data_IF_684628220909
#
_entry.id   IF_684628220909
#
_cell.length_a   1.000
_cell.length_b   1.000
_cell.length_c   1.000
_cell.angle_alpha   90.00
_cell.angle_beta   90.00
_cell.angle_gamma   90.00
#
_symmetry.space_group_name_H-M   'P 1'
#
loop_
_entity.id
_entity.type
_entity.pdbx_description
1 polymer ?
#
# COMPACT_ATOMS: atom_id res chain seq x y z
N UNK A 1 -20.88 18.86 -12.75
CA UNK A 1 -20.39 18.92 -11.25
C UNK A 1 -19.00 18.34 -11.51
N UNK A 2 -18.01 19.05 -10.97
CA UNK A 2 -16.59 18.51 -11.18
C UNK A 2 -16.43 17.37 -9.93
N UNK A 3 -16.55 16.18 -9.97
CA UNK A 3 -15.70 15.82 -9.05
C UNK A 3 -14.48 16.03 -7.93
N UNK A 4 -15.07 15.71 -7.08
CA UNK A 4 -13.54 16.61 -6.66
C UNK A 4 -12.95 15.46 -5.34
N UNK A 5 -11.76 15.22 -6.24
CA UNK A 5 -11.03 14.18 -6.07
C UNK A 5 -9.92 14.12 -5.07
N UNK A 6 -9.70 13.14 -3.75
CA UNK A 6 -8.36 13.31 -3.23
C UNK A 6 -7.39 12.67 -3.50
N UNK A 7 -5.97 12.99 -4.00
CA UNK A 7 -4.97 12.65 -4.28
C UNK A 7 -3.99 12.35 -3.18
N UNK A 8 -3.73 11.61 -3.14
CA UNK A 8 -2.57 10.60 -2.00
C UNK A 8 -1.97 10.19 -2.61
N UNK A 9 -0.05 10.74 -2.66
CA UNK A 9 1.08 10.46 -2.67
C UNK A 9 1.72 9.58 -1.86
N UNK A 10 2.50 8.23 -1.52
CA UNK A 10 3.15 7.71 -0.65
C UNK A 10 4.68 7.78 -1.12
N UNK A 11 5.22 7.69 0.09
CA UNK A 11 6.78 6.71 0.14
C UNK A 11 6.46 5.75 0.68
N UNK A 12 7.12 4.79 0.23
CA UNK A 12 7.46 3.21 0.85
C UNK A 12 9.28 2.91 0.64
N UNK A 13 9.37 1.79 1.41
CA UNK A 13 10.87 1.71 1.24
C UNK A 13 11.56 1.13 0.08
N UNK A 14 12.35 1.25 -0.45
CA UNK A 14 13.48 0.61 -1.89
C UNK A 14 14.82 -0.03 -1.48
N UNK A 15 14.98 -0.85 -2.46
CA UNK A 15 15.92 -1.51 -3.12
C UNK A 15 16.09 -2.21 -1.57
N UNK A 16 17.35 -2.31 -0.78
CA UNK A 16 17.58 -3.34 0.61
C UNK A 16 16.86 -3.21 1.78
N UNK A 17 16.59 -1.75 1.73
CA UNK A 17 15.11 -1.64 2.90
C UNK A 17 14.26 -2.23 2.63
N UNK A 18 13.31 -1.93 1.82
CA UNK A 18 12.25 -2.71 1.02
C UNK A 18 12.06 -3.94 1.05
N UNK A 19 13.24 -4.61 0.45
CA UNK A 19 13.61 -6.20 -0.21
C UNK A 19 14.33 -7.13 0.20
N UNK A 20 15.14 -6.62 1.07
CA UNK A 20 16.46 -7.73 1.52
C UNK A 20 15.44 -8.76 1.84
N UNK A 21 15.29 -10.28 1.52
CA UNK A 21 15.18 -11.00 2.00
C UNK A 21 16.27 -12.13 2.66
N UNK A 22 16.27 -12.92 3.67
CA UNK A 22 17.53 -13.49 4.56
C UNK A 22 16.85 -13.72 5.80
N UNK A 23 17.31 -15.73 5.62
CA UNK A 23 17.17 -16.14 6.22
C UNK A 23 16.79 -15.62 7.98
N UNK A 24 18.17 -15.21 8.58
CA UNK A 24 18.00 -14.81 10.02
C UNK A 24 16.87 -13.55 10.27
N UNK A 25 16.87 -12.73 9.00
CA UNK A 25 15.28 -11.69 9.27
C UNK A 25 13.74 -12.37 9.04
N UNK A 26 13.78 -13.31 8.08
CA UNK A 26 12.07 -14.42 8.61
C UNK A 26 12.31 -14.75 9.62
N UNK A 27 13.64 -15.46 10.86
CA UNK A 27 13.13 -15.69 11.97
C UNK A 27 12.37 -15.13 13.01
N UNK A 28 12.72 -13.90 12.84
CA UNK A 28 12.92 -12.85 13.96
C UNK A 28 11.12 -11.70 13.46
N UNK A 29 10.38 -12.53 12.65
CA UNK A 29 8.85 -12.13 11.97
C UNK A 29 7.97 -13.13 11.53
N UNK A 30 7.25 -12.66 10.46
CA UNK A 30 6.30 -13.26 9.49
C UNK A 30 6.85 -13.29 8.80
N UNK A 31 8.01 -13.33 8.11
CA UNK A 31 8.16 -13.33 6.49
C UNK A 31 9.79 -12.08 6.46
N UNK A 32 10.86 -12.18 5.34
CA UNK A 32 11.62 -11.12 5.06
C UNK A 32 10.78 -10.98 3.76
N UNK A 33 11.80 -9.25 3.02
CA UNK A 33 11.31 -8.85 1.63
C UNK A 33 10.58 -8.58 0.98
N UNK A 34 9.58 -8.37 2.13
CA UNK A 34 8.51 -7.62 1.66
C UNK A 34 8.32 -6.36 2.26
N UNK A 35 8.84 -5.87 3.10
CA UNK A 35 9.01 -4.98 3.79
C UNK A 35 8.33 -3.44 3.04
N UNK A 36 8.69 -2.85 1.52
CA UNK A 36 8.56 -2.03 0.80
C UNK A 36 6.74 -2.31 0.37
N UNK A 37 5.97 -3.70 0.49
CA UNK A 37 5.16 -3.61 0.70
C UNK A 37 3.88 -3.55 2.02
N UNK A 38 4.38 -4.16 2.78
CA UNK A 38 4.04 -3.72 4.19
C UNK A 38 4.26 -2.25 4.23
N UNK A 39 4.74 -1.47 3.93
CA UNK A 39 4.29 0.34 3.97
C UNK A 39 3.54 0.61 3.20
N UNK A 40 3.08 0.03 2.18
CA UNK A 40 2.22 0.27 1.27
C UNK A 40 0.98 -0.08 2.21
N UNK A 41 0.68 -1.63 2.51
CA UNK A 41 -0.26 -1.67 3.49
C UNK A 41 -0.50 -0.59 4.53
N UNK A 42 0.30 -0.24 5.19
CA UNK A 42 0.33 0.41 6.33
C UNK A 42 -0.28 1.54 5.82
N UNK A 43 0.02 2.40 4.61
CA UNK A 43 -0.23 3.53 4.13
C UNK A 43 -1.55 3.28 3.96
N UNK A 44 -2.44 2.49 3.22
CA UNK A 44 -3.56 1.93 2.61
C UNK A 44 -4.57 1.91 3.59
N UNK A 45 -3.80 1.53 4.55
CA UNK A 45 -4.91 1.44 6.35
C UNK A 45 -5.13 2.61 6.82
N UNK A 46 -3.87 3.48 6.75
CA UNK A 46 -4.07 4.87 7.26
C UNK A 46 -5.25 5.39 6.44
N UNK A 47 -4.88 5.95 4.88
CA UNK A 47 -5.74 6.31 4.03
C UNK A 47 -7.07 6.15 4.43
N UNK A 48 -7.45 4.64 4.17
CA UNK A 48 -8.97 4.54 4.44
C UNK A 48 -9.39 5.05 5.86
N UNK A 49 -8.41 5.19 7.17
CA UNK A 49 -8.76 5.53 8.65
C UNK A 49 -9.17 6.82 7.94
N UNK A 50 -8.21 8.09 7.85
CA UNK A 50 -8.12 9.38 7.71
C UNK A 50 -8.56 9.94 6.29
N UNK A 51 -9.43 9.30 5.31
CA UNK A 51 -9.85 9.69 4.30
C UNK A 51 -10.91 10.89 4.54
N UNK A 52 -11.67 10.72 5.50
CA UNK A 52 -13.01 11.78 5.98
C UNK A 52 -12.39 12.78 6.30
N UNK A 53 -11.29 13.07 6.98
CA UNK A 53 -10.53 14.21 6.85
C UNK A 53 -9.69 15.15 6.09
N UNK A 54 -9.41 14.49 5.30
CA UNK A 54 -9.06 14.77 3.80
C UNK A 54 -9.85 15.23 3.34
N UNK A 55 -11.38 14.87 3.36
CA UNK A 55 -12.26 15.08 2.19
C UNK A 55 -12.57 13.95 1.58
N UNK A 56 -12.23 13.14 1.09
CA UNK A 56 -12.26 12.05 0.85
C UNK A 56 -13.55 10.74 1.54
N UNK A 57 -13.81 9.82 0.75
CA UNK A 57 -14.37 8.71 1.39
C UNK A 57 -13.32 7.02 1.30
N UNK A 58 -12.76 6.38 2.09
CA UNK A 58 -12.44 5.47 2.40
C UNK A 58 -12.44 4.27 1.94
N UNK A 59 -14.23 4.35 1.59
CA UNK A 59 -15.10 3.00 0.67
C UNK A 59 -14.56 3.50 -0.78
N UNK A 60 -14.27 4.19 -0.86
CA UNK A 60 -13.93 4.60 -2.67
C UNK A 60 -12.36 4.94 -2.66
N UNK A 61 -11.25 4.36 -2.19
CA UNK A 61 -10.19 4.34 -2.53
C UNK A 61 -10.06 3.69 -3.80
N UNK A 62 -9.03 4.60 -4.91
CA UNK A 62 -8.81 3.94 -5.97
C UNK A 62 -7.35 4.05 -5.89
N UNK A 63 -6.77 2.32 -6.81
CA UNK A 63 -4.82 2.86 -6.67
C UNK A 63 -4.15 3.00 -8.01
N UNK A 64 -3.33 3.57 -8.14
CA UNK A 64 -2.67 4.09 -9.63
C UNK A 64 -1.03 4.07 -9.18
N UNK A 65 -0.75 3.39 -10.42
CA UNK A 65 0.83 3.45 -10.50
C UNK A 65 1.53 2.64 -11.63
N UNK A 66 2.54 3.16 -12.13
CA UNK A 66 3.23 3.09 -13.43
C UNK A 66 4.54 2.49 -12.81
N UNK A 67 5.05 1.09 -14.02
CA UNK A 67 5.84 0.20 -13.79
C UNK A 67 6.33 -0.32 -12.20
N UNK A 68 6.98 -0.28 -11.88
CA UNK A 68 7.06 -0.25 -10.00
C UNK A 68 6.16 -0.34 -9.05
N UNK A 69 5.20 0.94 -9.89
CA UNK A 69 4.19 1.47 -8.92
C UNK A 69 3.01 0.25 -9.37
N UNK A 70 3.10 -0.11 -10.95
CA UNK A 70 1.59 -1.04 -11.32
C UNK A 70 2.34 -2.46 -10.41
N UNK A 71 3.30 -2.85 -10.54
CA UNK A 71 3.77 -4.33 -9.56
C UNK A 71 3.31 -4.06 -8.33
N UNK A 72 3.73 -3.25 -7.80
CA UNK A 72 2.57 -2.61 -6.08
C UNK A 72 1.28 -3.22 -6.29
N UNK A 73 0.75 -2.64 -6.84
CA UNK A 73 -1.09 -2.77 -7.36
C UNK A 73 -1.09 -3.74 -7.53
N UNK A 74 -0.47 -4.79 -8.19
CA UNK A 74 -1.12 -6.25 -8.75
C UNK A 74 -0.65 -6.83 -7.66
N UNK A 75 0.22 -6.75 -6.40
CA UNK A 75 0.74 -7.28 -5.44
C UNK A 75 -0.34 -6.78 -4.64
N UNK A 76 -1.17 -5.80 -4.57
CA UNK A 76 -2.26 -5.57 -3.25
C UNK A 76 -3.70 -6.24 -3.51
N UNK A 77 -3.49 -6.20 -5.55
CA UNK A 77 -4.92 -6.96 -5.45
C UNK A 77 -4.84 -8.74 -5.18
N UNK A 78 -3.72 -8.99 -5.17
CA UNK A 78 -3.25 -10.38 -4.74
C UNK A 78 -3.04 -10.66 -3.24
N UNK A 79 -2.79 -9.60 -2.32
CA UNK A 79 -2.13 -9.89 -1.33
C UNK A 79 -3.86 -10.10 -0.16
N UNK A 80 -4.19 -10.92 0.29
CA UNK A 80 -5.18 -11.41 1.75
C UNK A 80 -4.77 -10.04 2.83
N UNK A 81 -3.97 -9.36 2.84
CA UNK A 81 -3.42 -8.30 3.57
C UNK A 81 -4.07 -7.30 3.93
N UNK A 82 -4.00 -7.41 2.39
CA UNK A 82 -4.69 -5.38 1.10
C UNK A 82 -6.11 -5.68 1.22
N UNK A 83 -6.44 -6.47 1.61
CA UNK A 83 -8.13 -7.17 1.29
C UNK A 83 -8.90 -6.09 1.92
N UNK A 84 -10.19 -5.18 1.32
CA UNK A 84 -10.88 -4.34 1.33
C UNK A 84 -10.50 -2.53 1.96
N UNK A 85 -8.81 -2.99 1.18
CA UNK A 85 -8.48 -1.44 2.03
C UNK A 85 -8.58 -1.01 0.54
N UNK A 86 -9.23 -0.87 -0.35
CA UNK A 86 -9.19 -0.27 -1.88
C UNK A 86 -10.50 -0.84 -2.45
N UNK A 87 -11.22 -0.09 -3.27
CA UNK A 87 -11.85 -0.45 -3.94
C UNK A 87 -11.97 -0.20 -5.62
N UNK A 88 -11.00 0.04 -5.85
CA UNK A 88 -10.83 -0.07 -7.51
C UNK A 88 -9.19 -0.10 -7.81
#
# INVERSE_FOLDING_TARGET
MASRDVVVNINYRLGVFGFLAHPELTKQGQGSGNFGFADVIAALEWVKENAAALGGDGNRITLAGQSAGSMAIHDMIASPAAKNLFAR
#
